data_IF_938294892157
#
_entry.id   IF_938294892157
#
_cell.length_a   1.000
_cell.length_b   1.000
_cell.length_c   1.000
_cell.angle_alpha   90.00
_cell.angle_beta   90.00
_cell.angle_gamma   90.00
#
_symmetry.space_group_name_H-M   'P 1'
#
loop_
_entity.id
_entity.type
_entity.pdbx_description
1 polymer ?
#
# COMPACT_ATOMS: atom_id res chain seq x y z
N UNK A 1 20.31 -1.08 -3.79
CA UNK A 1 19.34 -1.09 -3.32
C UNK A 1 18.19 -1.90 -3.04
N UNK A 2 17.85 -2.13 -4.33
CA UNK A 2 16.18 -3.44 -4.03
C UNK A 2 17.00 -4.85 -3.60
N UNK A 3 17.46 -5.08 -3.97
CA UNK A 3 18.59 -6.65 -3.80
C UNK A 3 18.76 -6.60 -2.25
N UNK A 4 19.94 -5.20 -1.83
CA UNK A 4 20.90 -5.41 -0.37
C UNK A 4 19.64 -4.98 0.61
N UNK A 5 18.59 -3.73 0.22
CA UNK A 5 18.22 -3.16 1.54
C UNK A 5 16.43 -4.10 1.49
N UNK A 6 15.99 -4.13 0.58
CA UNK A 6 14.47 -4.54 0.81
C UNK A 6 14.20 -5.68 0.17
N UNK A 7 15.00 -6.49 -0.73
CA UNK A 7 14.68 -8.19 -1.11
C UNK A 7 14.78 -9.16 -0.04
N UNK A 8 15.74 -9.19 1.07
CA UNK A 8 15.53 -9.94 2.40
C UNK A 8 14.33 -9.64 3.26
N UNK A 9 13.64 -8.37 3.03
CA UNK A 9 12.57 -8.46 3.96
C UNK A 9 11.12 -8.88 3.15
N UNK A 10 11.26 -8.67 1.91
CA UNK A 10 10.63 -9.25 0.36
C UNK A 10 10.01 -10.86 0.97
N UNK A 11 11.58 -11.33 1.02
CA UNK A 11 11.52 -12.85 1.01
C UNK A 11 11.47 -13.18 2.50
N UNK A 12 11.54 -12.87 3.67
CA UNK A 12 10.43 -13.13 4.74
C UNK A 12 9.57 -12.88 4.61
N UNK A 13 8.44 -11.81 4.35
CA UNK A 13 7.27 -11.62 4.30
C UNK A 13 6.79 -12.62 3.45
N UNK A 14 7.06 -13.25 2.30
CA UNK A 14 7.17 -14.39 0.96
C UNK A 14 6.58 -15.79 1.79
N UNK A 15 7.64 -15.78 2.40
CA UNK A 15 7.76 -16.87 3.32
C UNK A 15 6.77 -17.45 4.48
N UNK A 16 5.96 -16.11 4.96
CA UNK A 16 4.76 -15.99 5.81
C UNK A 16 3.57 -16.24 4.69
N UNK A 17 3.53 -15.36 3.89
CA UNK A 17 2.31 -15.99 3.05
C UNK A 17 2.69 -16.97 1.94
N UNK A 18 3.06 -17.57 1.99
CA UNK A 18 3.67 -19.27 1.85
C UNK A 18 2.90 -20.14 2.96
N UNK A 19 3.19 -20.17 4.07
CA UNK A 19 2.53 -20.56 5.28
C UNK A 19 0.90 -20.18 4.96
N UNK A 20 0.92 -19.25 5.38
CA UNK A 20 -1.00 -18.52 4.80
C UNK A 20 -1.62 -19.03 3.78
N UNK A 21 -0.80 -19.43 3.00
CA UNK A 21 -1.52 -19.58 1.30
C UNK A 21 -2.14 -18.07 0.76
N UNK A 22 -1.65 -16.98 1.46
CA UNK A 22 -2.01 -15.84 0.46
C UNK A 22 -1.48 -14.66 -0.32
N UNK A 23 -0.10 -15.64 -0.69
CA UNK A 23 -0.05 -14.71 -2.00
C UNK A 23 0.48 -15.53 -2.99
N UNK A 24 0.50 -15.72 -4.43
CA UNK A 24 0.13 -16.54 -5.58
C UNK A 24 1.67 -17.15 -5.89
N UNK A 25 2.73 -16.24 -5.68
CA UNK A 25 4.08 -16.38 -5.65
C UNK A 25 5.06 -16.43 -4.52
N UNK A 26 6.03 -17.34 -5.01
CA UNK A 26 6.85 -17.45 -3.89
C UNK A 26 8.33 -17.71 -4.40
N UNK A 27 9.60 -17.09 -3.83
CA UNK A 27 10.88 -17.00 -4.01
C UNK A 27 11.42 -18.23 -4.67
N UNK A 28 11.89 -18.39 -5.28
CA UNK A 28 13.14 -19.19 -5.40
C UNK A 28 14.49 -18.59 -5.66
N UNK A 29 15.16 -19.65 -4.62
CA UNK A 29 16.85 -19.18 -4.17
C UNK A 29 17.83 -19.52 -5.32
N UNK A 30 17.65 -20.27 -6.19
CA UNK A 30 18.33 -21.14 -7.46
C UNK A 30 18.32 -20.14 -8.41
N UNK A 31 17.01 -19.38 -9.17
CA UNK A 31 16.87 -18.59 -9.96
C UNK A 31 16.76 -16.98 -9.44
N UNK A 32 16.75 -16.91 -8.33
CA UNK A 32 16.68 -15.64 -7.94
C UNK A 32 15.55 -15.00 -8.43
N UNK A 33 14.47 -15.47 -8.34
CA UNK A 33 13.17 -14.67 -8.92
C UNK A 33 11.90 -15.48 -8.65
N UNK A 34 10.97 -14.64 -8.16
CA UNK A 34 9.49 -14.85 -7.86
C UNK A 34 8.63 -16.05 -9.23
N UNK A 35 8.42 -17.02 -8.39
CA UNK A 35 7.89 -18.22 -9.81
C UNK A 35 6.55 -18.51 -8.88
N UNK A 36 5.71 -19.00 -10.04
CA UNK A 36 4.45 -19.38 -8.98
C UNK A 36 4.55 -20.31 -8.11
N UNK A 37 3.08 -20.22 -7.57
CA UNK A 37 2.97 -21.35 -6.48
C UNK A 37 2.58 -22.84 -7.16
N UNK A 38 2.72 -23.81 -6.57
CA UNK A 38 1.90 -25.40 -6.70
C UNK A 38 0.44 -25.04 -6.82
N UNK A 39 -0.16 -25.38 -7.96
CA UNK A 39 -1.70 -25.48 -8.26
C UNK A 39 -2.66 -25.35 -6.77
N UNK A 40 -2.30 -26.23 -5.93
CA UNK A 40 -2.92 -25.93 -4.65
C UNK A 40 -2.77 -25.14 -4.22
N UNK A 41 -1.65 -24.22 -3.42
CA UNK A 41 -1.78 -23.10 -2.85
C UNK A 41 -2.47 -22.35 -3.79
N UNK A 42 -2.23 -21.95 -5.28
CA UNK A 42 -2.97 -21.09 -6.57
C UNK A 42 -4.33 -21.14 -6.05
N UNK A 43 -4.72 -22.17 -6.08
CA UNK A 43 -6.40 -22.74 -5.34
C UNK A 43 -6.92 -21.90 -4.43
N UNK A 44 -6.16 -22.52 -3.46
CA UNK A 44 -6.43 -22.10 -1.62
C UNK A 44 -6.30 -20.28 -1.87
N UNK A 45 -5.31 -19.48 -2.68
CA UNK A 45 -5.29 -18.26 -2.77
C UNK A 45 -6.65 -17.69 -2.88
N UNK A 46 -7.21 -18.20 -4.83
CA UNK A 46 -8.42 -17.96 -5.43
C UNK A 46 -9.40 -18.37 -4.52
N UNK A 47 -9.63 -18.86 -3.51
CA UNK A 47 -10.73 -19.45 -2.49
C UNK A 47 -10.91 -18.32 -1.31
N UNK A 48 -9.23 -18.16 -0.78
CA UNK A 48 -9.09 -16.70 -0.13
C UNK A 48 -9.67 -15.54 -0.78
N UNK A 49 -9.35 -15.31 -1.84
CA UNK A 49 -10.01 -13.86 -2.79
C UNK A 49 -11.14 -13.91 -2.59
N UNK A 50 -11.88 -14.93 -3.53
CA UNK A 50 -13.33 -14.59 -3.01
C UNK A 50 -14.40 -14.86 -1.49
N UNK A 51 -13.69 -15.32 -0.62
CA UNK A 51 -13.87 -15.19 0.53
C UNK A 51 -13.86 -13.87 1.15
N UNK A 52 -12.89 -13.13 0.65
CA UNK A 52 -12.78 -11.82 1.46
C UNK A 52 -13.58 -11.07 0.86
N UNK A 53 -13.94 -11.04 -0.40
CA UNK A 53 -15.06 -10.64 -1.05
C UNK A 53 -16.53 -10.56 -0.51
N UNK A 54 -16.57 -11.64 -0.39
CA UNK A 54 -18.09 -12.63 1.21
C UNK A 54 -17.36 -11.50 2.08
N UNK A 55 -16.58 -11.37 2.97
CA UNK A 55 -16.32 -11.05 4.08
C UNK A 55 -16.43 -9.59 4.22
N UNK A 56 -15.98 -8.68 3.54
CA UNK A 56 -16.06 -6.93 3.92
C UNK A 56 -17.77 -7.00 3.10
N UNK A 57 -17.94 -7.54 1.75
CA UNK A 57 -19.65 -7.33 1.56
C UNK A 57 -20.26 -7.92 2.85
N UNK A 58 -20.20 -8.82 3.47
CA UNK A 58 -21.02 -9.09 4.75
C UNK A 58 -20.82 -8.00 5.68
N UNK A 59 -19.78 -7.55 6.26
CA UNK A 59 -19.68 -6.08 6.61
C UNK A 59 -20.22 -4.82 6.35
N UNK A 60 -19.97 -4.41 5.03
CA UNK A 60 -20.94 -3.68 4.41
C UNK A 60 -22.62 -3.73 4.62
N UNK A 61 -22.71 -4.95 4.56
CA UNK A 61 -24.69 -5.30 4.20
C UNK A 61 -24.86 -5.52 5.97
N UNK A 62 -24.16 -5.61 7.06
CA UNK A 62 -24.62 -5.85 7.77
C UNK A 62 -24.09 -3.95 8.86
N UNK A 63 -23.51 -2.94 8.44
CA UNK A 63 -23.33 -2.04 8.41
C UNK A 63 -24.70 -1.11 8.16
N UNK A 64 -24.93 -1.35 6.86
CA UNK A 64 -25.96 -1.07 5.94
C UNK A 64 -27.88 -1.35 6.35
N UNK A 65 -27.75 -2.41 6.81
CA UNK A 65 -28.94 -2.76 7.47
C UNK A 65 -29.21 -3.58 8.70
N UNK A 66 -27.93 -3.80 9.29
CA UNK A 66 -27.48 -4.63 10.38
C UNK A 66 -28.44 -3.38 11.55
N UNK A 67 -29.21 -3.68 12.72
CA UNK A 67 -29.92 -3.18 13.92
C UNK A 67 -28.57 -2.38 14.71
N UNK A 68 -27.75 -1.60 14.02
CA UNK A 68 -26.11 -0.81 15.03
C UNK A 68 -26.71 0.52 14.46
N UNK A 69 -26.60 0.73 15.83
CA UNK A 69 -26.83 2.50 16.60
C UNK A 69 -26.20 3.33 15.40
N UNK A 70 -25.93 4.12 15.09
CA UNK A 70 -25.29 5.17 14.29
C UNK A 70 -23.69 5.46 14.75
N UNK A 71 -23.28 5.22 16.16
CA UNK A 71 -22.12 5.25 16.72
C UNK A 71 -21.28 3.97 16.06
N UNK A 72 -22.01 2.87 16.17
CA UNK A 72 -21.32 1.69 15.84
C UNK A 72 -21.24 1.40 14.35
N UNK A 73 -22.10 1.50 13.65
CA UNK A 73 -21.91 1.91 12.04
C UNK A 73 -20.67 2.99 11.59
N UNK A 74 -20.34 4.37 12.34
CA UNK A 74 -18.93 4.79 12.32
C UNK A 74 -17.73 4.22 12.58
N UNK A 75 -18.18 3.09 13.47
CA UNK A 75 -16.63 1.86 14.19
C UNK A 75 -16.61 1.03 12.91
N UNK A 76 -17.68 1.14 12.85
CA UNK A 76 -18.03 -0.73 11.52
C UNK A 76 -17.54 0.06 10.37
N UNK A 77 -17.68 1.08 10.15
CA UNK A 77 -17.29 1.66 8.68
C UNK A 77 -15.61 2.04 8.67
N UNK A 78 -14.94 2.11 9.49
CA UNK A 78 -14.26 2.37 9.19
C UNK A 78 -12.77 0.65 9.43
N UNK A 79 -13.06 -0.01 9.71
CA UNK A 79 -13.14 -1.69 9.58
C UNK A 79 -13.43 -2.05 7.98
N UNK A 80 -14.83 -1.53 7.53
CA UNK A 80 -15.26 -1.95 6.19
C UNK A 80 -13.99 -1.73 5.24
N UNK A 81 -13.48 0.08 5.13
CA UNK A 81 -12.83 0.50 4.90
C UNK A 81 -11.70 0.15 4.64
N UNK A 82 -10.81 -0.26 5.68
CA UNK A 82 -9.75 -0.86 5.69
C UNK A 82 -9.35 -2.39 5.23
N UNK A 83 -10.59 -3.01 5.49
CA UNK A 83 -10.76 -4.67 4.27
C UNK A 83 -10.85 -4.34 3.21
N UNK A 84 -11.98 -3.31 2.34
CA UNK A 84 -12.20 -2.67 0.85
C UNK A 84 -10.58 -2.05 0.40
N UNK A 85 -10.09 -1.60 1.09
CA UNK A 85 -9.07 -1.15 0.70
C UNK A 85 -8.41 -2.14 0.31
N UNK A 86 -7.42 -3.02 1.74
CA UNK A 86 -6.41 -4.17 1.44
C UNK A 86 -7.20 -5.25 0.48
N UNK A 87 -8.28 -5.44 0.65
CA UNK A 87 -8.55 -6.76 -0.57
C UNK A 87 -8.59 -5.80 -1.78
N UNK A 88 -8.73 -5.55 -2.30
CA UNK A 88 -8.64 -3.70 -3.72
C UNK A 88 -7.50 -4.53 -3.77
N UNK A 89 -6.46 -4.23 -3.17
CA UNK A 89 -4.57 -4.36 -3.34
C UNK A 89 -4.22 -5.30 -3.96
N UNK A 90 -4.62 -6.86 -2.86
CA UNK A 90 -4.37 -8.14 -3.32
C UNK A 90 -4.90 -8.42 -4.35
N UNK A 91 -6.45 -8.11 -4.61
CA UNK A 91 -7.09 -8.71 -5.55
C UNK A 91 -6.04 -9.37 -6.75
N UNK A 92 -6.21 -10.58 -6.68
CA UNK A 92 -5.31 -11.09 -8.32
C UNK A 92 -5.84 -12.08 -8.76
N UNK A 93 -7.22 -12.27 -8.54
CA UNK A 93 -8.08 -13.89 -8.87
C UNK A 93 -7.55 -14.23 -10.29
N UNK A 94 -7.00 -13.54 -11.18
CA UNK A 94 -6.27 -13.34 -12.52
C UNK A 94 -4.97 -14.47 -12.47
N UNK A 95 -4.60 -14.09 -11.62
CA UNK A 95 -3.31 -14.67 -11.40
C UNK A 95 -2.30 -13.70 -12.31
N UNK A 96 -2.37 -12.75 -11.77
CA UNK A 96 -1.66 -11.08 -13.16
C UNK A 96 0.13 -11.56 -13.03
N UNK A 97 1.32 -11.64 -13.47
CA UNK A 97 2.34 -11.36 -13.43
C UNK A 97 2.95 -10.02 -13.28
N UNK A 98 2.08 -9.43 -13.56
CA UNK A 98 2.47 -7.48 -12.77
C UNK A 98 3.11 -7.37 -11.88
N UNK A 99 2.56 -7.61 -10.92
CA UNK A 99 3.98 -7.39 -9.66
C UNK A 99 5.33 -8.02 -9.81
N UNK A 100 5.10 -9.46 -9.85
CA UNK A 100 6.13 -10.21 -10.25
C UNK A 100 7.13 -9.61 -11.31
N UNK A 101 6.74 -9.08 -12.14
CA UNK A 101 7.58 -8.56 -13.55
C UNK A 101 8.13 -7.57 -13.16
N UNK A 102 7.57 -6.40 -12.39
CA UNK A 102 8.25 -5.45 -11.93
C UNK A 102 9.37 -5.92 -11.23
N UNK A 103 8.76 -6.40 -10.18
CA UNK A 103 10.01 -6.73 -9.02
C UNK A 103 10.87 -7.24 -9.74
N UNK A 104 10.77 -8.47 -11.01
CA UNK A 104 12.14 -8.97 -11.71
C UNK A 104 12.69 -7.69 -12.40
N UNK A 105 12.15 -6.88 -13.16
CA UNK A 105 12.99 -5.87 -13.75
C UNK A 105 13.60 -4.65 -13.31
N UNK A 106 13.60 -4.41 -11.52
CA UNK A 106 14.28 -3.47 -10.72
C UNK A 106 15.61 -4.29 -10.60
N UNK A 107 15.35 -5.60 -10.49
CA UNK A 107 16.30 -6.67 -9.66
C UNK A 107 17.51 -7.05 -11.04
N UNK A 108 16.86 -6.88 -12.89
CA UNK A 108 17.51 -6.81 -13.61
C UNK A 108 18.53 -5.60 -13.92
N UNK A 109 17.50 -4.29 -13.66
CA UNK A 109 17.87 -3.11 -13.98
C UNK A 109 19.00 -2.79 -12.99
N UNK A 110 19.01 -3.61 -11.83
CA UNK A 110 19.80 -3.09 -10.41
C UNK A 110 20.65 -3.72 -11.04
N UNK A 111 21.31 -5.06 -11.10
CA UNK A 111 22.33 -5.95 -11.63
C UNK A 111 23.42 -5.45 -12.50
N UNK A 112 22.03 -5.32 -13.66
CA UNK A 112 23.09 -4.75 -15.46
C UNK A 112 23.64 -3.31 -15.03
N UNK A 113 22.73 -2.72 -14.73
CA UNK A 113 22.63 -0.94 -14.78
C UNK A 113 23.50 -0.50 -13.55
N UNK A 114 23.20 -1.16 -12.55
CA UNK A 114 24.03 -0.27 -11.14
C UNK A 114 25.06 -0.69 -10.96
N UNK A 115 25.86 -1.54 -11.07
CA UNK A 115 27.19 -2.31 -10.89
C UNK A 115 28.08 -1.31 -11.40
N UNK A 116 27.35 -0.56 -12.40
CA UNK A 116 29.08 0.43 -13.29
C UNK A 116 28.73 1.75 -12.66
N UNK A 117 27.52 2.50 -12.08
CA UNK A 117 27.47 3.65 -12.10
C UNK A 117 27.90 3.95 -10.05
N UNK A 118 28.17 5.41 -9.97
CA UNK A 118 28.77 5.77 -8.66
C UNK A 118 27.93 5.27 -7.62
N UNK A 119 27.96 4.56 -6.40
CA UNK A 119 27.09 4.57 -5.06
C UNK A 119 27.17 5.41 -4.49
N UNK A 120 25.38 5.65 -4.51
CA UNK A 120 25.30 7.29 -4.12
C UNK A 120 24.45 6.99 -2.68
N UNK A 121 25.11 7.51 -1.24
CA UNK A 121 24.28 7.25 -0.17
C UNK A 121 22.49 7.79 -0.12
N UNK A 122 22.04 6.85 0.31
CA UNK A 122 20.35 6.52 0.97
C UNK A 122 19.84 8.26 0.92
N UNK A 123 18.95 8.23 -0.04
CA UNK A 123 18.02 9.95 0.20
C UNK A 123 17.56 9.85 1.13
N UNK A 124 16.80 10.72 1.87
CA UNK A 124 15.98 11.31 3.01
C UNK A 124 14.59 10.27 2.59
N UNK A 125 14.46 10.28 1.17
CA UNK A 125 13.10 9.69 0.55
C UNK A 125 13.23 8.39 1.09
N UNK A 126 14.20 7.90 0.81
CA UNK A 126 14.66 6.41 0.68
C UNK A 126 14.50 5.57 2.22
N UNK A 127 15.23 6.48 3.33
CA UNK A 127 14.97 6.11 4.33
C UNK A 127 13.67 6.38 5.00
N UNK A 128 13.05 7.33 4.89
CA UNK A 128 11.19 7.46 5.10
C UNK A 128 10.35 6.36 4.50
N UNK A 129 10.88 5.82 3.15
CA UNK A 129 10.08 4.38 3.14
C UNK A 129 10.88 3.57 3.63
N UNK A 130 12.10 3.23 3.85
CA UNK A 130 12.46 2.40 5.13
C UNK A 130 11.78 2.06 6.48
N UNK A 131 11.86 3.41 6.57
CA UNK A 131 10.96 3.30 8.17
C UNK A 131 9.64 3.17 8.18
N UNK A 132 8.62 3.79 7.15
CA UNK A 132 7.88 2.92 6.79
C UNK A 132 7.42 1.88 6.68
N UNK A 133 7.77 1.12 6.34
CA UNK A 133 8.25 -0.16 5.69
C UNK A 133 8.45 -1.14 7.14
N UNK A 134 9.33 -0.53 8.01
CA UNK A 134 9.59 -1.16 9.50
C UNK A 134 8.19 -0.58 10.23
N UNK A 135 7.69 0.13 9.99
CA UNK A 135 6.51 0.28 10.40
C UNK A 135 5.39 -0.86 10.23
N UNK A 136 5.16 -0.39 8.83
CA UNK A 136 3.84 -1.87 8.76
C UNK A 136 4.27 -3.22 8.80
N UNK A 137 5.78 -3.39 9.02
CA UNK A 137 6.36 -4.99 9.25
C UNK A 137 5.43 -5.30 10.61
N UNK A 138 5.68 -4.50 11.93
CA UNK A 138 5.00 -4.57 13.10
C UNK A 138 3.79 -4.28 12.87
N UNK A 139 2.82 -3.17 12.19
CA UNK A 139 1.37 -3.11 12.08
C UNK A 139 0.22 -3.78 11.65
N UNK A 140 1.00 -4.77 10.58
CA UNK A 140 0.61 -6.00 9.71
C UNK A 140 0.19 -7.25 11.01
N UNK A 141 0.95 -7.19 11.28
CA UNK A 141 0.32 -8.59 12.46
C UNK A 141 -0.17 -8.21 13.79
N UNK A 142 0.29 -7.25 13.79
CA UNK A 142 -0.25 -6.57 15.04
C UNK A 142 -1.83 -5.73 14.97
N UNK A 143 -2.45 -5.47 13.57
CA UNK A 143 -3.81 -5.54 13.43
C UNK A 143 -4.35 -6.61 13.55
N UNK A 144 -4.58 -7.90 13.42
CA UNK A 144 -5.30 -8.81 13.42
C UNK A 144 -5.08 -9.00 14.56
N UNK A 145 -4.00 -9.00 15.43
CA UNK A 145 -4.36 -9.62 16.96
C UNK A 145 -4.94 -8.43 17.84
N UNK A 146 -5.11 -7.30 17.57
CA UNK A 146 -5.89 -6.29 18.13
C UNK A 146 -7.07 -6.52 18.20
N UNK A 147 -7.50 -6.95 16.47
CA UNK A 147 -8.98 -7.22 16.31
C UNK A 147 -9.44 -8.22 16.65
N UNK A 148 -8.50 -9.64 17.09
CA UNK A 148 -8.77 -10.75 18.05
C UNK A 148 -9.16 -10.37 19.43
N UNK A 149 -8.17 -9.53 20.03
CA UNK A 149 -8.32 -9.12 21.27
C UNK A 149 -9.80 -8.17 21.70
N UNK A 150 -10.00 -7.61 20.48
CA UNK A 150 -11.03 -6.68 21.02
C UNK A 150 -12.28 -7.25 20.77
N UNK A 151 -12.13 -8.41 19.67
CA UNK A 151 -13.67 -9.71 19.68
C UNK A 151 -13.59 -10.60 20.65
N UNK A 152 -12.61 -10.75 21.99
CA UNK A 152 -12.43 -11.58 23.06
C UNK A 152 -13.18 -10.89 23.75
N UNK A 153 -12.99 -9.30 23.94
CA UNK A 153 -13.26 -8.63 25.49
C UNK A 153 -14.85 -8.17 25.05
N UNK A 154 -14.85 -7.42 23.38
CA UNK A 154 -16.20 -7.23 23.05
C UNK A 154 -16.82 -8.06 21.89
N UNK A 155 -17.34 -9.26 21.86
CA UNK A 155 -17.86 -9.56 20.78
C UNK A 155 -18.44 -9.68 19.83
N UNK A 156 -19.50 -8.77 20.07
CA UNK A 156 -20.14 -8.13 19.56
C UNK A 156 -19.94 -7.16 19.04
N UNK A 157 -19.20 -6.71 18.67
CA UNK A 157 -18.32 -5.21 18.01
C UNK A 157 -18.61 -5.46 16.57
N UNK A 158 -19.62 -4.21 16.79
CA UNK A 158 -20.02 -4.10 15.12
C UNK A 158 -18.71 -3.47 14.04
N UNK A 159 -18.32 -4.18 12.77
CA UNK A 159 -18.88 -5.26 12.02
C UNK A 159 -18.78 -6.31 11.72
N UNK A 160 -18.36 -6.97 13.02
CA UNK A 160 -17.76 -8.16 13.03
C UNK A 160 -19.18 -9.19 12.74
N UNK A 161 -18.57 -10.34 11.99
CA UNK A 161 -19.58 -11.35 11.69
C UNK A 161 -20.62 -11.96 13.38
N UNK A 162 -19.68 -11.82 14.39
CA UNK A 162 -20.12 -12.37 15.46
C UNK A 162 -21.49 -11.41 15.91
N UNK A 163 -21.48 -10.02 15.57
CA UNK A 163 -22.10 -9.15 15.71
C UNK A 163 -23.90 -9.48 15.04
N UNK A 164 -23.71 -10.37 14.21
CA UNK A 164 -25.11 -10.76 12.97
C UNK A 164 -25.59 -11.52 13.55
N UNK A 165 -25.24 -12.35 14.79
CA UNK A 165 -26.07 -13.31 15.37
C UNK A 165 -26.96 -13.01 16.25
N UNK A 166 -28.67 -13.46 16.13
CA UNK A 166 -29.06 -12.77 17.11
C UNK A 166 -28.33 -13.75 18.86
N UNK A 167 -28.89 -12.68 19.61
CA UNK A 167 -28.88 -12.99 21.28
C UNK A 167 -27.24 -13.39 21.47
N UNK A 168 -26.41 -12.78 20.67
CA UNK A 168 -24.95 -12.75 20.70
C UNK A 168 -24.71 -11.58 22.05
N UNK A 169 -25.23 -11.08 22.24
CA UNK A 169 -25.32 -10.42 23.96
C UNK A 169 -25.18 -11.57 24.88
N UNK A 170 -26.10 -12.43 24.70
CA UNK A 170 -26.89 -13.56 26.04
C UNK A 170 -25.79 -14.32 26.66
N UNK A 171 -25.70 -14.18 28.11
CA UNK A 171 -24.80 -15.27 28.54
C UNK A 171 -24.75 -16.21 28.46
N UNK A 172 -23.01 -16.97 27.80
CA UNK A 172 -23.07 -18.26 27.71
C UNK A 172 -23.30 -19.45 28.61
N UNK A 173 -24.36 -20.02 28.83
CA UNK A 173 -24.55 -20.63 29.45
C UNK A 173 -24.08 -22.87 28.86
N UNK A 174 -23.91 -22.28 27.72
CA UNK A 174 -23.31 -23.84 27.05
C UNK A 174 -21.88 -23.89 26.40
N UNK A 175 -21.56 -24.78 27.10
CA UNK A 175 -20.08 -25.03 26.07
C UNK A 175 -19.78 -24.61 24.44
N UNK A 176 -20.82 -25.23 23.56
CA UNK A 176 -20.98 -25.42 22.16
C UNK A 176 -20.99 -23.93 21.65
N UNK A 177 -21.86 -22.83 22.34
CA UNK A 177 -21.81 -21.34 22.36
C UNK A 177 -20.40 -20.79 22.21
N UNK A 178 -19.57 -20.67 23.36
CA UNK A 178 -18.22 -20.42 23.38
C UNK A 178 -17.45 -20.93 22.34
N UNK A 179 -17.39 -22.34 22.02
CA UNK A 179 -16.43 -22.83 21.16
C UNK A 179 -17.04 -22.03 19.72
N UNK A 180 -18.66 -22.19 19.44
CA UNK A 180 -19.02 -21.09 18.53
C UNK A 180 -18.11 -20.13 17.84
N UNK A 181 -18.66 -19.11 18.88
CA UNK A 181 -17.63 -17.60 19.09
C UNK A 181 -16.22 -17.76 18.78
N UNK A 182 -15.88 -18.53 19.76
CA UNK A 182 -14.32 -18.41 19.50
C UNK A 182 -13.34 -19.18 17.99
N UNK A 183 -14.59 -20.12 17.41
CA UNK A 183 -14.67 -20.54 16.16
C UNK A 183 -14.52 -18.75 15.13
N UNK A 184 -15.43 -18.27 15.05
CA UNK A 184 -15.55 -17.22 14.45
C UNK A 184 -14.28 -16.32 14.64
N UNK A 185 -14.27 -15.66 15.69
CA UNK A 185 -13.44 -14.91 16.26
C UNK A 185 -12.13 -15.56 15.61
N UNK A 186 -11.68 -16.73 15.27
CA UNK A 186 -10.52 -17.08 14.91
C UNK A 186 -10.26 -16.75 13.39
N UNK A 187 -11.75 -17.14 12.88
CA UNK A 187 -12.03 -17.18 11.50
C UNK A 187 -11.75 -15.34 11.05
N UNK A 188 -12.06 -15.00 11.57
CA UNK A 188 -12.14 -13.21 11.21
C UNK A 188 -10.77 -12.87 11.62
N UNK A 189 -9.70 -13.12 12.80
CA UNK A 189 -8.65 -12.44 12.59
C UNK A 189 -7.52 -13.41 11.56
N UNK A 190 -8.28 -14.73 11.57
CA UNK A 190 -7.75 -15.77 10.08
C UNK A 190 -7.92 -14.47 9.00
N UNK A 191 -8.91 -14.49 8.73
CA UNK A 191 -9.48 -13.24 7.34
C UNK A 191 -8.48 -11.88 7.19
N UNK A 192 -8.33 -11.47 8.80
CA UNK A 192 -7.68 -10.28 9.02
C UNK A 192 -5.91 -10.27 8.53
N UNK A 193 -5.58 -11.50 8.66
CA UNK A 193 -4.32 -11.53 8.81
C UNK A 193 -3.50 -12.36 7.42
N UNK A 194 -4.71 -12.85 6.34
CA UNK A 194 -3.98 -13.03 5.18
C UNK A 194 -4.57 -12.08 4.13
N UNK A 195 -5.34 -11.01 4.55
CA UNK A 195 -5.70 -9.59 3.59
C UNK A 195 -4.79 -9.39 3.69
N UNK A 196 -4.16 -8.68 4.98
CA UNK A 196 -3.01 -7.55 5.42
C UNK A 196 -1.86 -7.96 5.08
N UNK A 197 -1.11 -9.47 5.26
CA UNK A 197 0.00 -9.72 4.53
C UNK A 197 -0.07 -9.41 2.79
N UNK A 198 -0.72 -9.66 2.28
CA UNK A 198 -0.93 -10.08 1.11
C UNK A 198 -0.95 -8.81 0.44
N UNK A 199 -2.14 -7.95 0.98
CA UNK A 199 -1.85 -6.49 0.56
C UNK A 199 -0.67 -5.72 0.65
N UNK A 200 -0.05 -5.53 2.05
CA UNK A 200 1.03 -5.67 2.48
C UNK A 200 2.35 -5.51 1.51
N UNK A 201 2.72 -6.85 0.92
CA UNK A 201 3.71 -6.97 -0.04
C UNK A 201 3.11 -6.32 -1.47
N UNK A 202 1.97 -6.06 -1.83
CA UNK A 202 2.00 -5.59 -3.12
C UNK A 202 2.27 -4.41 -2.97
N UNK A 203 1.34 -3.44 -1.59
CA UNK A 203 1.53 -2.02 -1.18
C UNK A 203 3.11 -1.31 -0.55
N UNK A 204 3.67 -1.91 0.17
CA UNK A 204 5.32 -1.98 0.06
C UNK A 204 6.03 -2.30 -0.66
N UNK A 205 6.32 -3.33 -1.04
CA UNK A 205 7.98 -3.89 -2.48
C UNK A 205 7.44 -3.78 -3.64
N UNK A 206 5.80 -3.34 -4.24
CA UNK A 206 5.69 -3.79 -5.70
C UNK A 206 5.85 -1.34 -5.60
N UNK A 207 4.83 -0.66 -5.01
CA UNK A 207 4.52 0.33 -4.62
C UNK A 207 5.26 1.18 -4.10
N UNK A 208 5.86 1.45 -2.95
CA UNK A 208 6.89 2.60 -2.46
C UNK A 208 8.10 2.12 -2.74
N UNK A 209 8.73 0.57 -2.85
CA UNK A 209 10.09 0.25 -3.23
C UNK A 209 10.02 0.29 -4.88
N UNK A 210 9.07 0.42 -5.53
CA UNK A 210 9.16 0.42 -6.84
C UNK A 210 9.58 2.11 -7.21
N UNK A 211 8.89 2.84 -6.71
CA UNK A 211 8.64 4.55 -6.80
C UNK A 211 9.90 4.89 -6.13
N UNK A 212 10.90 4.55 -5.20
CA UNK A 212 11.90 4.55 -4.68
C UNK A 212 13.03 4.15 -5.59
N UNK A 213 12.85 3.08 -6.09
CA UNK A 213 14.07 2.56 -7.31
C UNK A 213 13.95 3.48 -8.31
N UNK A 214 13.19 3.96 -8.92
CA UNK A 214 12.96 4.67 -9.99
C UNK A 214 13.44 6.24 -9.00
N UNK A 215 13.27 6.84 -8.30
CA UNK A 215 13.67 8.25 -8.00
C UNK A 215 14.79 7.93 -7.19
N UNK A 216 15.83 7.40 -6.91
CA UNK A 216 16.79 6.40 -6.64
C UNK A 216 18.21 6.60 -7.91
N UNK A 217 17.31 5.51 -9.10
CA UNK A 217 17.97 5.98 -10.67
C UNK A 217 17.97 7.01 -11.11
N UNK A 218 16.92 7.83 -10.82
CA UNK A 218 16.73 9.46 -11.99
C UNK A 218 18.11 10.10 -11.07
N UNK A 219 18.14 9.97 -9.91
CA UNK A 219 19.37 10.62 -9.03
C UNK A 219 20.73 10.03 -9.12
N UNK A 220 21.01 8.65 -9.49
CA UNK A 220 22.17 8.38 -10.15
C UNK A 220 22.57 8.79 -11.58
N UNK A 221 20.85 8.93 -12.31
CA UNK A 221 21.36 9.79 -13.93
C UNK A 221 22.02 10.79 -13.58
N UNK A 222 21.35 11.66 -13.16
CA UNK A 222 21.57 12.68 -12.92
C UNK A 222 23.41 13.61 -12.23
N UNK A 223 23.81 12.20 -11.35
CA UNK A 223 25.01 12.39 -10.97
C UNK A 223 25.79 12.14 -12.13
N UNK A 224 25.41 11.20 -12.88
CA UNK A 224 25.86 10.67 -14.23
C UNK A 224 26.16 11.59 -14.89
N UNK A 225 25.08 12.14 -15.81
CA UNK A 225 24.98 13.19 -16.36
C UNK A 225 26.21 14.23 -15.98
N UNK A 226 26.44 14.96 -14.70
CA UNK A 226 26.71 15.93 -14.58
C UNK A 226 28.29 15.97 -14.24
N UNK A 227 28.87 14.33 -14.13
CA UNK A 227 30.15 14.44 -14.27
C UNK A 227 30.24 13.73 -15.65
N UNK A 228 29.98 13.15 -16.19
CA UNK A 228 30.45 13.12 -17.49
C UNK A 228 30.64 13.94 -18.60
N UNK A 229 31.72 14.98 -18.58
CA UNK A 229 31.87 16.26 -19.39
C UNK A 229 32.00 15.75 -21.26
N UNK A 230 32.10 14.88 -21.99
CA UNK A 230 32.17 14.85 -23.41
C UNK A 230 31.89 14.02 -24.16
N UNK A 231 31.41 12.76 -24.12
CA UNK A 231 31.23 12.57 -25.19
C UNK A 231 29.65 10.65 -25.29
N UNK A 232 28.99 10.49 -23.86
CA UNK A 232 28.50 9.46 -23.80
C UNK A 232 26.67 9.92 -23.42
N UNK A 233 26.27 11.13 -23.88
CA UNK A 233 24.94 11.15 -24.11
C UNK A 233 23.29 10.40 -24.83
N UNK A 234 24.28 9.55 -25.44
CA UNK A 234 23.42 8.32 -26.36
C UNK A 234 23.27 7.32 -24.99
N UNK A 235 24.08 6.95 -24.07
CA UNK A 235 24.16 6.47 -22.99
C UNK A 235 22.70 6.37 -21.78
N UNK A 236 23.00 7.57 -21.53
CA UNK A 236 22.19 8.77 -20.29
C UNK A 236 20.82 8.68 -21.30
N UNK A 237 20.79 9.07 -22.09
CA UNK A 237 18.92 9.11 -23.33
C UNK A 237 18.56 7.04 -22.99
N UNK A 238 19.38 6.46 -23.25
CA UNK A 238 19.02 4.97 -23.49
C UNK A 238 18.74 4.44 -21.81
N UNK A 239 19.14 5.19 -20.76
CA UNK A 239 19.20 4.59 -19.02
C UNK A 239 17.64 5.36 -18.81
N UNK A 240 17.75 6.75 -19.47
CA UNK A 240 16.38 7.57 -19.09
C UNK A 240 15.19 6.87 -19.83
N UNK A 241 15.53 6.21 -20.88
CA UNK A 241 14.18 5.48 -21.92
C UNK A 241 13.79 4.35 -21.13
N UNK A 242 15.01 3.35 -20.19
CA UNK A 242 14.65 2.06 -19.21
C UNK A 242 13.61 2.62 -18.47
N UNK A 243 14.26 3.61 -17.40
CA UNK A 243 13.19 4.16 -16.77
C UNK A 243 12.19 4.82 -16.88
N UNK A 244 12.06 5.44 -18.14
CA UNK A 244 9.85 5.03 -18.53
C UNK A 244 9.56 4.08 -18.64
N UNK A 245 10.52 3.01 -19.13
CA UNK A 245 9.02 1.75 -19.34
C UNK A 245 9.03 0.77 -17.98
N UNK A 246 9.82 0.89 -16.94
CA UNK A 246 9.81 1.40 -15.67
C UNK A 246 8.85 1.34 -15.14
N UNK A 247 8.30 3.22 -15.24
CA UNK A 247 7.32 4.01 -15.21
C UNK A 247 6.33 3.65 -15.37
N UNK A 248 5.70 3.02 -16.96
CA UNK A 248 5.08 2.93 -17.74
C UNK A 248 4.61 1.53 -17.17
N UNK A 249 5.20 0.61 -16.72
CA UNK A 249 5.03 -1.35 -16.16
C UNK A 249 4.29 -0.57 -14.77
N UNK A 250 4.92 0.13 -13.90
CA UNK A 250 4.77 0.55 -12.48
C UNK A 250 3.10 1.44 -12.73
N UNK A 251 2.86 2.09 -13.40
CA UNK A 251 1.66 2.91 -13.61
C UNK A 251 0.62 1.88 -14.53
N UNK A 252 0.98 1.07 -15.17
CA UNK A 252 0.01 0.00 -15.89
C UNK A 252 -0.78 -0.69 -14.61
N UNK A 253 0.29 -1.61 -13.59
CA UNK A 253 -0.35 -2.02 -12.59
C UNK A 253 -1.04 -1.45 -11.47
N UNK A 254 -0.40 -0.03 -11.05
CA UNK A 254 -0.55 0.73 -9.92
C UNK A 254 -2.37 1.47 -10.36
N UNK A 255 -2.35 2.37 -11.61
CA UNK A 255 -2.99 3.50 -11.46
C UNK A 255 -4.45 2.73 -11.48
N UNK A 256 -4.63 1.47 -12.07
CA UNK A 256 -6.41 0.88 -12.39
C UNK A 256 -7.05 0.66 -11.20
N UNK A 257 -6.02 0.53 -10.22
CA UNK A 257 -6.61 -0.44 -8.73
C UNK A 257 -6.14 0.27 -7.56
N UNK A 258 -4.95 0.13 -7.79
CA UNK A 258 -4.15 0.04 -6.22
C UNK A 258 -4.32 2.09 -5.55
N UNK A 259 -3.94 3.11 -6.63
CA UNK A 259 -3.95 3.99 -6.25
C UNK A 259 -5.42 4.59 -6.07
N UNK A 260 -6.15 4.70 -6.84
CA UNK A 260 -7.66 4.74 -6.23
C UNK A 260 -8.15 4.13 -5.16
N UNK A 261 -8.00 2.95 -5.24
CA UNK A 261 -8.43 2.24 -3.69
C UNK A 261 -7.67 2.87 -2.69
N UNK A 262 -6.42 3.30 -2.32
CA UNK A 262 -6.18 4.17 -1.74
C UNK A 262 -6.16 5.60 -1.57
N UNK A 263 -6.01 6.00 -2.36
CA UNK A 263 -6.82 7.70 -2.51
C UNK A 263 -8.11 8.16 -1.97
N UNK A 264 -8.89 6.74 -2.06
CA UNK A 264 -10.57 6.81 -1.98
C UNK A 264 -10.71 6.27 -0.37
N UNK A 265 -9.98 5.27 -0.20
CA UNK A 265 -10.19 4.55 1.26
C UNK A 265 -9.17 5.36 2.20
N UNK A 266 -8.08 5.88 2.24
CA UNK A 266 -7.27 5.92 3.82
C UNK A 266 -8.09 7.29 3.90
N UNK A 267 -8.17 8.23 3.28
CA UNK A 267 -8.34 9.56 3.56
C UNK A 267 -10.18 9.38 4.76
N UNK A 268 -10.70 8.62 4.40
CA UNK A 268 -12.30 7.91 5.15
C UNK A 268 -11.29 7.21 6.50
N UNK A 269 -10.80 6.30 6.20
CA UNK A 269 -10.41 5.26 7.71
C UNK A 269 -9.82 6.47 8.13
N UNK A 270 -8.77 7.66 7.97
CA UNK A 270 -8.10 8.76 8.92
C UNK A 270 -9.27 9.66 9.37
N UNK A 271 -10.05 9.73 8.61
CA UNK A 271 -11.09 11.04 9.12
C UNK A 271 -12.13 10.38 10.20
N UNK A 272 -12.86 9.18 9.94
CA UNK A 272 -13.50 8.34 10.90
C UNK A 272 -13.23 7.44 12.34
N UNK A 273 -11.43 7.56 12.02
CA UNK A 273 -10.46 6.92 13.02
C UNK A 273 -9.91 7.94 13.97
N UNK A 274 -9.74 9.37 13.17
CA UNK A 274 -9.62 10.61 14.39
C UNK A 274 -10.89 10.91 14.90
N UNK A 275 -11.92 11.26 14.22
CA UNK A 275 -13.28 11.40 15.16
C UNK A 275 -13.48 10.34 16.33
N UNK A 276 -13.45 8.87 16.17
CA UNK A 276 -13.56 7.98 16.94
C UNK A 276 -12.29 8.14 18.17
N UNK A 277 -11.12 8.18 18.39
CA UNK A 277 -9.82 8.71 18.76
C UNK A 277 -10.13 9.93 19.37
N UNK A 278 -11.06 10.87 18.64
CA UNK A 278 -11.06 12.46 19.41
C UNK A 278 -12.32 12.39 20.70
N UNK A 279 -12.96 11.70 19.83
CA UNK A 279 -14.62 11.75 20.36
C UNK A 279 -15.18 10.64 21.06
N UNK A 280 -14.89 9.71 20.86
CA UNK A 280 -15.37 7.77 21.51
C UNK A 280 -14.40 7.62 22.48
N UNK A 281 -12.58 8.43 22.11
CA UNK A 281 -11.52 7.52 23.36
C UNK A 281 -12.44 6.98 24.49
N UNK A 282 -13.15 7.58 25.12
CA UNK A 282 -13.98 6.72 26.57
C UNK A 282 -14.95 6.01 26.28
N UNK A 283 -15.60 6.09 25.69
CA UNK A 283 -16.49 5.00 25.14
C UNK A 283 -16.23 3.56 24.78
N UNK A 284 -14.73 3.80 23.93
CA UNK A 284 -14.32 2.27 23.93
C UNK A 284 -13.15 1.59 24.60
N UNK A 285 -13.38 0.21 25.12
CA UNK A 285 -12.56 -0.38 26.40
C UNK A 285 -11.24 -0.52 25.56
N UNK A 286 -10.10 -0.34 26.56
CA UNK A 286 -8.71 -1.18 26.36
C UNK A 286 -8.62 -2.71 26.47
N UNK A 287 -8.10 -3.29 25.43
CA UNK A 287 -6.90 -2.58 24.70
C UNK A 287 -8.05 -2.46 22.88
N UNK A 288 -9.16 -2.48 23.01
CA UNK A 288 -10.15 -2.57 21.52
C UNK A 288 -9.65 -1.45 20.95
N UNK A 289 -9.50 -0.13 21.67
CA UNK A 289 -9.10 1.26 21.23
C UNK A 289 -7.80 1.33 20.65
N UNK A 290 -7.12 0.47 20.74
CA UNK A 290 -6.02 0.36 20.30
C UNK A 290 -5.68 0.42 18.78
N UNK A 291 -6.85 -0.64 17.98
CA UNK A 291 -6.76 -0.29 17.14
C UNK A 291 -7.17 0.70 15.53
N UNK A 292 -7.55 1.87 16.28
CA UNK A 292 -8.38 2.76 16.03
C UNK A 292 -7.21 4.17 15.81
N UNK A 293 -6.03 4.19 16.97
CA UNK A 293 -5.01 4.88 16.36
C UNK A 293 -3.75 4.35 15.32
N UNK A 294 -3.93 3.21 15.68
CA UNK A 294 -2.68 2.47 14.95
C UNK A 294 -2.83 2.77 13.21
N UNK A 295 -4.78 2.10 13.10
CA UNK A 295 -5.07 2.33 11.87
C UNK A 295 -5.07 3.99 11.10
N UNK A 296 -5.16 5.21 11.86
CA UNK A 296 -5.32 6.37 11.56
C UNK A 296 -3.65 6.48 10.95
N UNK A 297 -3.05 6.25 12.41
CA UNK A 297 -1.27 6.86 12.15
C UNK A 297 -0.74 6.15 10.81
N UNK A 298 -1.37 4.91 10.38
CA UNK A 298 -0.57 4.52 9.21
C UNK A 298 -1.44 5.00 8.24
N UNK A 299 -2.53 5.44 8.11
CA UNK A 299 -3.48 5.71 6.95
C UNK A 299 -2.96 7.26 6.45
N UNK A 300 -2.63 8.24 7.74
CA UNK A 300 -2.19 9.40 7.78
C UNK A 300 -0.83 9.08 6.67
N UNK A 301 0.14 8.68 7.28
CA UNK A 301 1.29 8.54 7.06
C UNK A 301 1.94 8.18 5.40
N UNK A 302 0.73 7.22 5.80
CA UNK A 302 0.75 6.87 3.72
C UNK A 302 -0.16 7.91 2.84
N UNK A 303 -1.40 8.57 3.25
CA UNK A 303 -1.72 9.40 2.45
C UNK A 303 -0.24 10.73 2.60
N UNK A 304 0.45 10.82 3.51
CA UNK A 304 1.08 12.19 3.50
C UNK A 304 2.88 11.16 2.48
N UNK A 305 2.59 10.02 2.53
CA UNK A 305 4.21 9.62 1.68
C UNK A 305 4.03 9.26 0.24
N UNK A 306 2.47 8.72 -0.38
CA UNK A 306 2.57 8.68 -1.53
C UNK A 306 2.37 9.87 -2.06
N UNK A 307 1.57 10.79 -1.72
CA UNK A 307 1.46 12.22 -2.82
C UNK A 307 2.93 12.71 -2.39
N UNK A 308 3.94 12.99 -1.54
CA UNK A 308 5.00 13.49 -1.59
C UNK A 308 6.23 12.48 -2.29
N UNK A 309 5.91 11.50 -2.60
CA UNK A 309 6.85 10.80 -3.50
C UNK A 309 6.49 10.69 -4.76
N UNK A 310 5.30 11.07 -5.09
CA UNK A 310 4.54 11.22 -6.50
C UNK A 310 4.90 12.70 -7.38
N UNK A 311 5.15 13.86 -6.18
CA UNK A 311 4.92 15.04 -6.56
C UNK A 311 6.95 14.82 -6.90
N UNK A 312 7.78 14.51 -5.48
CA UNK A 312 9.21 14.01 -5.69
C UNK A 312 9.26 13.06 -7.39
N UNK A 313 8.66 12.35 -7.89
CA UNK A 313 9.05 11.69 -8.71
C UNK A 313 8.97 12.46 -9.67
N UNK A 314 8.21 13.20 -9.82
CA UNK A 314 7.30 14.15 -11.58
C UNK A 314 8.60 15.06 -11.36
N UNK A 315 9.27 16.19 -9.93
CA UNK A 315 10.27 17.10 -9.91
C UNK A 315 11.59 16.09 -10.80
N UNK A 316 12.22 15.38 -9.75
CA UNK A 316 13.04 14.78 -10.35
C UNK A 316 12.90 14.31 -11.50
N UNK A 317 12.21 13.74 -12.46
CA UNK A 317 12.63 13.11 -13.64
C UNK A 317 12.44 14.45 -14.88
N UNK A 318 11.79 15.70 -14.50
CA UNK A 318 11.66 17.17 -14.81
C UNK A 318 13.43 17.37 -15.03
N UNK A 319 13.06 17.75 -14.14
CA UNK A 319 15.46 18.17 -13.72
C UNK A 319 15.74 17.78 -14.36
N UNK A 320 16.31 15.53 -14.49
CA UNK A 320 17.16 15.13 -14.95
C UNK A 320 17.03 15.38 -16.85
N UNK A 321 15.66 16.02 -17.71
CA UNK A 321 15.68 15.81 -18.56
C UNK A 321 16.35 17.20 -18.73
N UNK A 322 15.67 18.01 -17.96
CA UNK A 322 16.48 19.73 -18.43
C UNK A 322 17.64 19.61 -18.36
N UNK A 323 18.53 18.88 -17.22
CA UNK A 323 19.84 18.88 -17.08
C UNK A 323 20.46 18.29 -18.90
N UNK A 324 19.90 16.89 -19.19
CA UNK A 324 20.09 16.51 -20.25
C UNK A 324 19.86 17.66 -21.68
N UNK A 325 19.04 18.17 -21.36
CA UNK A 325 18.59 19.45 -22.53
C UNK A 325 19.84 20.32 -22.78
N UNK A 326 20.02 20.62 -21.44
CA UNK A 326 21.51 22.11 -21.04
C UNK A 326 22.56 20.93 -21.77
N UNK A 327 23.06 19.88 -21.62
CA UNK A 327 24.07 19.45 -21.95
C UNK A 327 24.01 18.96 -23.36
N UNK A 328 22.99 18.98 -24.03
CA UNK A 328 22.71 18.28 -25.43
C UNK A 328 22.96 19.23 -26.28
N UNK A 329 22.26 20.53 -25.56
CA UNK A 329 22.06 22.01 -26.41
C UNK A 329 23.75 22.40 -27.00
N UNK A 330 24.40 22.22 -26.03
CA UNK A 330 26.31 22.90 -25.95
C UNK A 330 26.57 21.91 -27.56
N UNK A 331 25.99 20.79 -28.21
CA UNK A 331 26.28 19.66 -29.03
C UNK A 331 25.21 20.27 -30.27
N UNK A 332 26.04 20.50 -31.07
CA UNK A 332 25.14 20.31 -33.04
C UNK A 332 24.26 19.18 -33.22
N UNK A 333 24.26 18.54 -32.31
CA UNK A 333 23.40 17.07 -33.27
C UNK A 333 21.77 17.03 -33.35
N UNK A 334 21.26 17.38 -34.26
CA UNK A 334 19.98 17.33 -34.64
C UNK A 334 19.15 15.52 -34.35
N UNK A 335 19.69 14.87 -34.28
CA UNK A 335 19.41 13.32 -34.55
C UNK A 335 19.28 13.02 -32.39
N UNK A 336 19.60 13.40 -31.59
CA UNK A 336 19.68 13.47 -30.25
C UNK A 336 18.98 14.38 -29.98
N UNK A 337 18.83 15.41 -30.18
CA UNK A 337 17.97 16.73 -29.85
C UNK A 337 16.17 15.73 -30.08
N UNK A 338 16.18 15.50 -31.31
CA UNK A 338 14.95 14.73 -31.51
C UNK A 338 14.72 13.62 -31.10
N UNK A 339 15.49 12.70 -30.17
CA UNK A 339 15.43 11.62 -29.54
C UNK A 339 15.07 11.90 -27.83
N UNK A 340 15.88 13.17 -27.22
CA UNK A 340 15.23 13.84 -26.02
C UNK A 340 14.12 14.72 -26.27
N UNK A 341 13.55 14.85 -27.35
CA UNK A 341 11.96 16.01 -27.34
C UNK A 341 11.11 14.41 -26.99
N UNK A 342 11.31 13.31 -27.57
CA UNK A 342 10.87 12.40 -27.73
C UNK A 342 10.18 11.68 -25.78
N UNK A 343 11.49 11.89 -25.27
CA UNK A 343 11.50 11.56 -23.86
C UNK A 343 10.44 12.45 -23.06
N UNK A 344 9.45 12.12 -22.17
CA UNK A 344 8.54 12.88 -21.72
C UNK A 344 8.90 12.59 -19.69
N UNK A 345 8.07 14.07 -19.42
CA UNK A 345 8.84 13.62 -17.54
C UNK A 345 7.89 12.68 -16.94
N UNK A 346 8.63 11.95 -16.17
CA UNK A 346 7.93 10.47 -15.31
C UNK A 346 6.41 11.44 -14.69
N UNK A 347 5.44 10.49 -14.54
CA UNK A 347 4.43 10.95 -13.68
C UNK A 347 3.23 9.87 -13.57
N UNK A 348 2.85 9.83 -11.96
CA UNK A 348 2.85 8.46 -11.49
C UNK A 348 1.18 8.91 -12.02
N UNK A 349 0.77 7.89 -12.33
CA UNK A 349 -0.80 8.62 -12.94
C UNK A 349 -1.90 8.10 -11.88
N UNK A 350 -2.75 8.51 -11.95
CA UNK A 350 -4.33 8.32 -10.97
C UNK A 350 -5.40 8.34 -11.74
N UNK A 351 -5.94 7.56 -12.75
CA UNK A 351 -7.22 7.79 -13.96
C UNK A 351 -6.26 8.31 -15.08
N UNK A 352 -6.85 9.39 -15.52
CA UNK A 352 -6.38 10.39 -16.38
C UNK A 352 -5.84 11.33 -15.87
N UNK A 353 -5.78 11.51 -14.32
CA UNK A 353 -4.91 12.71 -14.02
C UNK A 353 -3.60 12.41 -13.25
N UNK A 354 -2.88 13.28 -12.70
CA UNK A 354 -1.51 13.28 -12.19
C UNK A 354 -1.77 14.12 -10.83
N UNK A 355 -0.51 13.44 -9.80
CA UNK A 355 -0.45 13.60 -8.18
C UNK A 355 0.20 15.11 -8.03
N UNK A 356 -0.42 16.07 -8.01
CA UNK A 356 0.76 17.99 -8.19
C UNK A 356 1.27 17.78 -6.46
N UNK A 357 2.10 18.81 -6.10
CA UNK A 357 3.05 19.24 -5.01
C UNK A 357 1.67 19.66 -3.60
N UNK A 358 0.94 20.36 -4.12
CA UNK A 358 0.18 20.63 -3.17
C UNK A 358 -0.77 19.55 -2.84
N UNK A 359 -0.76 18.41 -3.40
CA UNK A 359 -2.14 17.57 -3.49
C UNK A 359 -1.67 16.80 -1.72
N UNK A 360 -0.74 16.47 -1.12
CA UNK A 360 -0.52 16.48 0.37
C UNK A 360 -1.18 17.03 1.45
N UNK A 361 -0.64 18.13 1.41
CA UNK A 361 -1.46 19.09 1.86
C UNK A 361 -3.09 19.66 2.09
N UNK A 362 -3.43 19.64 0.66
CA UNK A 362 -4.83 19.41 0.47
C UNK A 362 -5.73 18.43 1.10
N UNK A 363 -5.27 16.87 1.02
CA UNK A 363 -5.57 15.64 1.36
C UNK A 363 -5.84 15.76 2.74
N UNK A 364 -4.64 16.11 3.57
CA UNK A 364 -4.40 16.32 4.95
C UNK A 364 -5.25 17.33 5.49
N UNK A 365 -5.59 18.66 5.11
CA UNK A 365 -6.90 19.76 5.15
C UNK A 365 -7.93 19.66 5.39
N UNK A 366 -8.16 18.47 3.91
CA UNK A 366 -9.90 17.63 3.84
C UNK A 366 -10.33 17.08 5.12
N UNK A 367 -9.39 15.85 5.53
CA UNK A 367 -9.65 15.31 6.53
C UNK A 367 -9.34 16.09 7.68
N UNK A 368 -9.02 16.34 7.77
CA UNK A 368 -8.62 17.33 9.05
C UNK A 368 -10.31 18.19 9.52
N UNK A 369 -10.69 18.77 8.24
CA UNK A 369 -11.65 19.75 8.25
C UNK A 369 -12.99 18.73 8.13
N UNK A 370 -12.88 17.74 7.96
CA UNK A 370 -14.23 16.67 7.69
C UNK A 370 -14.31 16.22 9.36
N UNK A 371 -13.28 15.64 9.54
CA UNK A 371 -12.55 14.99 11.07
C UNK A 371 -13.77 16.39 12.11
N UNK A 372 -13.06 17.25 11.64
CA UNK A 372 -13.74 18.58 12.57
C UNK A 372 -14.95 18.63 12.55
N UNK A 373 -15.65 18.89 11.20
CA UNK A 373 -16.83 18.85 10.83
C UNK A 373 -17.98 17.61 11.64
N UNK A 374 -17.37 15.85 11.56
CA UNK A 374 -18.15 15.53 12.36
C UNK A 374 -17.76 15.06 14.08
N UNK A 375 -17.10 16.25 14.50
CA UNK A 375 -17.00 15.85 16.10
C UNK A 375 -17.78 17.24 16.28
N UNK A 376 -18.06 18.29 15.47
CA UNK A 376 -18.96 19.51 15.88
C UNK A 376 -20.38 18.94 15.81
N UNK A 377 -20.94 17.87 14.41
CA UNK A 377 -21.93 17.25 14.70
C UNK A 377 -22.68 16.80 16.10
N UNK A 378 -21.43 16.17 16.10
CA UNK A 378 -21.71 15.23 17.60
C UNK A 378 -21.88 16.00 18.71
N UNK A 379 -21.31 17.30 18.76
CA UNK A 379 -21.29 18.00 20.26
C UNK A 379 -23.20 18.12 20.14
N UNK A 380 -23.74 18.77 18.50
CA UNK A 380 -24.65 19.57 18.67
C UNK A 380 -25.85 18.45 19.06
N UNK A 381 -25.56 17.31 18.24
CA UNK A 381 -26.40 16.14 19.03
C UNK A 381 -26.82 15.81 20.49
N UNK A 382 -25.80 16.32 21.11
CA UNK A 382 -26.17 15.92 22.82
C UNK A 382 -26.44 17.27 23.68
#
# INVERSE_FOLDING_TARGET
MYRTEFLPRLIFLLKICKILSCYPFEWDHILGRLIKCPPRLVATFKMQCLLSVGFYTAIGLNICFGPLTEFEKFLGFCFFMAYLVTSTIRWNYSLDNGPSQIIHAFLDVEATLMTNLPHLPASLETKAVQLYIKLCDVCIPAFPVLVFILLRVVPCTPPFIASMFPGCQDVESTIANYLGRLGVNVFEAWMSVHIMYSAGIVACYVFFVGIIFILNFLRVLESHITSQLDDHYSDCIHLYRVVHILEKSLNAYLSERILPAIMFCNPVIEIFGLFVCISLSKDIPMPGFLVFPLMTIITGINNVLIVALASKFHSSSGHVLACLEKAILSKRSKLIRRQLRACNVLKIKFGSNFVEKGTPLVLQDFCIDQTISLILLNMDAK
#
